data_IF_198153805720
#
_entry.id   IF_198153805720
#
_cell.length_a   1.000
_cell.length_b   1.000
_cell.length_c   1.000
_cell.angle_alpha   90.00
_cell.angle_beta   90.00
_cell.angle_gamma   90.00
#
_symmetry.space_group_name_H-M   'P 1'
#
loop_
_entity.id
_entity.type
_entity.pdbx_description
1 polymer ?
#
# COMPACT_ATOMS: atom_id res chain seq x y z
N UNK A 1 10.08 -17.53 12.21
CA UNK A 1 8.58 -18.08 11.86
C UNK A 1 7.39 -17.11 12.39
N UNK A 2 7.30 -16.72 13.69
CA UNK A 2 6.27 -15.95 13.70
C UNK A 2 5.81 -14.50 13.26
N UNK A 3 6.80 -14.02 12.52
CA UNK A 3 6.44 -12.69 11.97
C UNK A 3 6.06 -12.76 10.46
N UNK A 4 6.45 -14.28 9.81
CA UNK A 4 6.04 -14.31 8.43
C UNK A 4 4.42 -14.68 8.11
N UNK A 5 3.93 -15.75 9.34
CA UNK A 5 2.49 -15.80 9.48
C UNK A 5 1.69 -14.70 9.69
N UNK A 6 2.31 -13.32 10.70
CA UNK A 6 1.80 -12.17 10.59
C UNK A 6 1.78 -11.54 9.58
N UNK A 7 2.42 -11.38 8.86
CA UNK A 7 2.01 -11.10 7.19
C UNK A 7 1.14 -11.74 6.29
N UNK A 8 1.54 -13.30 6.14
CA UNK A 8 0.54 -13.91 6.03
C UNK A 8 -1.11 -13.54 5.99
N UNK A 9 -1.25 -13.44 7.42
CA UNK A 9 -2.66 -12.92 8.25
C UNK A 9 -3.00 -11.55 7.54
N UNK A 10 -2.01 -10.53 7.34
CA UNK A 10 -2.53 -9.23 7.49
C UNK A 10 -2.63 -9.50 5.60
N UNK A 11 -2.02 -9.89 4.61
CA UNK A 11 -2.37 -10.27 3.34
C UNK A 11 -3.69 -10.98 2.85
N UNK A 12 -4.08 -11.62 3.75
CA UNK A 12 -5.44 -12.28 3.53
C UNK A 12 -6.15 -11.78 3.80
N UNK A 13 -6.35 -10.82 5.27
CA UNK A 13 -7.77 -10.01 5.32
C UNK A 13 -7.51 -8.67 3.96
N UNK A 14 -6.18 -8.86 3.35
CA UNK A 14 -6.72 -7.27 2.77
C UNK A 14 -7.13 -8.39 1.69
N UNK A 15 -6.88 -9.40 0.81
CA UNK A 15 -7.58 -9.91 0.09
C UNK A 15 -8.98 -10.71 -0.11
N UNK A 16 -9.51 -10.73 1.34
CA UNK A 16 -11.04 -10.56 1.75
C UNK A 16 -11.91 -9.82 1.58
N UNK A 17 -11.48 -8.54 1.59
CA UNK A 17 -11.98 -7.01 1.19
C UNK A 17 -11.24 -6.26 0.07
N UNK A 18 -10.87 -7.09 -0.72
CA UNK A 18 -10.26 -6.50 -2.45
C UNK A 18 -11.43 -6.41 -3.14
N UNK A 19 -12.76 -6.69 -3.25
CA UNK A 19 -13.47 -5.59 -3.72
C UNK A 19 -13.89 -4.58 -3.18
N UNK A 20 -14.04 -4.21 -2.21
CA UNK A 20 -14.43 -3.18 -1.15
C UNK A 20 -13.50 -2.04 -1.63
N UNK A 21 -12.03 -2.22 -1.67
CA UNK A 21 -11.11 -1.36 -2.04
C UNK A 21 -11.43 -1.61 -3.37
N UNK A 22 -11.05 -2.24 -4.32
CA UNK A 22 -11.31 -2.11 -5.54
C UNK A 22 -12.62 -0.64 -5.92
N UNK A 23 -13.80 -0.56 -4.82
CA UNK A 23 -14.72 0.06 -5.18
C UNK A 23 -14.45 1.63 -4.41
N UNK A 24 -13.66 1.20 -3.70
CA UNK A 24 -13.50 2.69 -2.89
C UNK A 24 -12.66 3.52 -3.45
N UNK A 25 -11.72 2.76 -4.06
CA UNK A 25 -9.89 3.62 -3.84
C UNK A 25 -9.51 3.89 -5.26
N UNK A 26 -9.05 4.97 -5.66
CA UNK A 26 -8.64 5.04 -7.22
C UNK A 26 -7.40 4.13 -7.70
N UNK A 27 -7.08 4.21 -8.76
CA UNK A 27 -6.06 2.77 -8.90
C UNK A 27 -4.76 3.39 -8.55
N UNK A 28 -4.24 4.32 -8.31
CA UNK A 28 -3.46 4.72 -7.73
C UNK A 28 -3.03 4.45 -6.60
N UNK A 29 -4.10 4.94 -5.62
CA UNK A 29 -4.44 4.28 -4.05
C UNK A 29 -4.46 3.19 -4.26
N UNK A 30 -4.96 2.50 -4.76
CA UNK A 30 -5.19 0.36 -4.67
C UNK A 30 -4.31 -0.03 -4.91
N UNK A 31 -2.70 0.66 -5.83
CA UNK A 31 -1.99 0.11 -6.21
C UNK A 31 -0.87 0.64 -4.90
N UNK A 32 -0.60 1.47 -4.55
CA UNK A 32 -0.19 2.29 -3.55
C UNK A 32 -0.37 1.27 -2.26
N UNK A 33 -1.86 0.91 -1.84
CA UNK A 33 -2.74 0.37 -0.60
C UNK A 33 -1.81 -1.10 -0.48
N UNK A 34 -2.08 -1.50 -1.97
CA UNK A 34 -1.55 -3.05 -2.06
C UNK A 34 -0.48 -3.30 -1.63
N UNK A 35 0.45 -2.38 -2.32
CA UNK A 35 1.82 -2.78 -1.72
C UNK A 35 2.67 -2.44 -0.31
N UNK A 36 2.04 -1.58 -0.12
CA UNK A 36 2.23 -1.41 1.39
C UNK A 36 1.33 -2.25 2.52
N UNK A 37 0.73 -2.48 2.06
CA UNK A 37 -0.31 -3.71 3.09
C UNK A 37 0.27 -4.55 3.84
N UNK A 38 1.45 -4.99 4.06
CA UNK A 38 1.71 -5.88 5.13
C UNK A 38 3.04 -4.75 5.80
N UNK A 39 3.12 -3.29 5.80
CA UNK A 39 3.79 -2.78 6.47
C UNK A 39 5.70 -2.67 6.26
N UNK A 40 5.53 -3.63 5.32
CA UNK A 40 7.24 -4.28 5.00
C UNK A 40 7.93 -2.67 4.12
N UNK A 41 6.97 -2.56 3.07
CA UNK A 41 7.33 -1.79 2.11
C UNK A 41 6.38 -0.38 3.33
N UNK A 42 7.67 0.56 2.98
CA UNK A 42 7.76 1.63 3.58
C UNK A 42 7.08 2.56 2.23
N UNK A 43 6.75 4.43 2.32
CA UNK A 43 6.73 4.95 1.40
C UNK A 43 8.21 5.20 0.66
N UNK A 44 8.92 5.38 1.57
CA UNK A 44 10.67 5.41 1.25
C UNK A 44 10.99 4.20 0.48
N UNK A 45 10.60 3.00 0.85
CA UNK A 45 10.87 2.29 0.04
C UNK A 45 9.86 1.54 -1.49
N UNK A 46 8.83 2.67 -1.33
CA UNK A 46 7.77 3.05 -2.59
C UNK A 46 8.75 3.65 -3.48
N UNK A 47 9.44 4.61 -3.11
CA UNK A 47 10.07 5.62 -3.53
C UNK A 47 11.14 4.84 -4.59
N UNK A 48 11.91 4.01 -3.58
CA UNK A 48 12.53 3.07 -4.65
C UNK A 48 12.38 2.29 -5.62
N UNK A 49 11.39 1.71 -5.33
CA UNK A 49 10.45 0.32 -5.88
C UNK A 49 9.68 1.21 -6.92
N UNK A 50 8.98 2.01 -7.12
CA UNK A 50 8.84 2.35 -7.79
C UNK A 50 8.20 3.75 -8.27
N UNK A 51 9.31 4.86 -8.64
CA UNK A 51 8.97 6.43 -8.13
C UNK A 51 7.46 6.65 -9.00
N UNK A 52 7.45 6.00 -10.01
CA UNK A 52 6.37 6.64 -10.48
C UNK A 52 4.67 6.55 -9.63
N UNK A 53 4.61 5.32 -9.28
CA UNK A 53 3.42 5.29 -7.94
C UNK A 53 3.94 6.00 -7.01
N UNK A 54 4.85 6.29 -6.52
CA UNK A 54 5.20 6.86 -5.32
C UNK A 54 4.91 8.68 -5.18
N UNK A 55 5.25 8.95 -6.42
CA UNK A 55 4.80 10.58 -7.03
C UNK A 55 3.62 10.99 -7.32
N UNK A 56 2.83 10.05 -7.91
CA UNK A 56 1.76 10.15 -8.41
C UNK A 56 0.73 9.80 -7.22
N UNK A 57 0.99 8.98 -5.69
CA UNK A 57 0.43 8.92 -5.00
C UNK A 57 0.45 10.01 -3.64
N UNK A 58 1.93 10.68 -3.91
CA UNK A 58 1.71 12.08 -3.42
C UNK A 58 1.10 13.22 -4.21
N UNK A 59 0.71 13.06 -4.81
CA UNK A 59 -0.05 14.34 -5.54
C UNK A 59 -1.12 13.92 -5.29
N UNK A 60 -1.97 12.49 -4.78
CA UNK A 60 -3.30 12.41 -4.26
C UNK A 60 -3.20 12.85 -3.03
N UNK A 61 -1.73 12.40 -2.34
CA UNK A 61 -1.98 12.53 -0.63
C UNK A 61 -0.59 13.46 -0.22
N UNK A 62 -0.72 14.71 -0.04
CA UNK A 62 0.18 15.64 -0.15
C UNK A 62 0.64 15.40 1.46
N UNK A 63 0.20 15.15 2.40
CA UNK A 63 0.04 14.58 3.71
C UNK A 63 1.39 13.76 4.18
N UNK A 64 1.44 13.26 3.37
CA UNK A 64 2.46 11.75 3.05
C UNK A 64 3.91 12.49 3.19
N UNK A 65 4.18 13.89 2.35
CA UNK A 65 5.31 14.46 2.51
C UNK A 65 5.91 15.62 3.79
N UNK A 66 4.66 15.70 4.49
CA UNK A 66 5.22 16.40 6.28
C UNK A 66 5.52 15.28 6.93
N UNK A 67 5.23 14.27 6.81
CA UNK A 67 5.30 13.16 8.12
C UNK A 67 6.92 12.35 8.44
#
# INVERSE_FOLDING_TARGET
>A
MKKIWDAANVSLRWYEHMDERMKALTPVEFAYDYMTRTGRVSHAEMKRRDPGLAEAYEQLHPEVLTG
#
